data_IF_540434620877
#
_entry.id   IF_540434620877
#
_cell.length_a   1.000
_cell.length_b   1.000
_cell.length_c   1.000
_cell.angle_alpha   90.00
_cell.angle_beta   90.00
_cell.angle_gamma   90.00
#
_symmetry.space_group_name_H-M   'P 1'
#
loop_
_entity.id
_entity.type
_entity.pdbx_description
1 polymer ?
#
# COMPACT_ATOMS: atom_id res chain seq x y z
N UNK A 1 34.30 -8.34 -17.47
CA UNK A 1 32.80 -7.96 -16.45
C UNK A 1 33.49 -7.96 -15.41
N UNK A 2 32.79 -7.11 -14.54
CA UNK A 2 33.36 -6.88 -13.40
C UNK A 2 31.73 -7.50 -12.00
N UNK A 3 31.98 -8.13 -12.16
CA UNK A 3 30.82 -9.12 -11.07
C UNK A 3 30.91 -8.09 -9.91
N UNK A 4 29.67 -7.32 -10.01
CA UNK A 4 29.25 -6.58 -8.56
C UNK A 4 29.53 -7.60 -7.66
N UNK A 5 30.66 -7.34 -6.52
CA UNK A 5 31.37 -7.57 -5.61
C UNK A 5 30.41 -7.42 -4.05
N UNK A 6 29.87 -7.85 -3.35
CA UNK A 6 29.07 -7.35 -2.46
C UNK A 6 30.05 -6.53 -1.44
N UNK A 7 29.14 -5.31 -0.79
CA UNK A 7 30.44 -4.71 0.07
C UNK A 7 30.52 -5.53 1.17
N UNK A 8 32.28 -5.45 1.38
CA UNK A 8 32.84 -6.32 2.19
C UNK A 8 32.28 -5.24 3.67
N UNK A 9 32.14 -6.52 4.76
CA UNK A 9 31.65 -5.97 6.53
C UNK A 9 32.06 -4.76 6.97
N UNK A 10 33.73 -4.45 6.67
CA UNK A 10 34.33 -3.23 7.37
C UNK A 10 33.62 -1.80 5.93
N UNK A 11 33.33 -2.22 5.39
CA UNK A 11 32.84 -1.09 4.72
C UNK A 11 31.39 -0.49 4.50
N UNK A 12 30.92 -1.59 5.31
CA UNK A 12 29.05 -1.15 5.51
C UNK A 12 28.97 0.11 6.02
N UNK A 13 28.44 0.70 5.61
CA UNK A 13 27.30 2.24 6.61
C UNK A 13 26.40 1.96 7.14
N UNK A 14 26.82 1.77 8.72
CA UNK A 14 24.79 1.72 9.39
C UNK A 14 24.74 2.79 9.72
N UNK A 15 23.72 3.09 9.49
CA UNK A 15 22.68 4.47 9.76
C UNK A 15 23.21 4.80 11.51
N UNK A 16 23.08 5.90 11.68
CA UNK A 16 23.20 6.25 13.31
C UNK A 16 21.80 6.81 13.57
N UNK A 17 21.44 6.24 14.49
CA UNK A 17 20.10 6.74 14.57
C UNK A 17 20.18 8.28 15.14
N UNK A 18 19.82 9.45 14.45
CA UNK A 18 19.47 10.76 15.44
C UNK A 18 18.23 10.93 15.93
N UNK A 19 18.01 11.28 16.41
CA UNK A 19 16.33 11.94 16.70
C UNK A 19 15.80 12.88 15.46
N UNK A 20 14.38 13.26 15.10
CA UNK A 20 14.08 13.97 14.36
C UNK A 20 14.29 15.50 14.35
N UNK A 21 14.33 16.41 13.61
CA UNK A 21 14.41 17.46 14.07
C UNK A 21 12.77 17.99 14.39
N UNK A 22 12.21 19.10 15.26
CA UNK A 22 10.96 19.49 15.41
C UNK A 22 10.32 19.55 14.38
N UNK A 23 10.64 20.44 13.33
CA UNK A 23 10.12 20.57 11.94
C UNK A 23 10.02 19.40 11.12
N UNK A 24 10.37 18.28 11.39
CA UNK A 24 10.41 16.85 11.06
C UNK A 24 8.89 16.20 11.26
N UNK A 25 8.96 16.24 12.78
CA UNK A 25 7.97 15.60 13.74
C UNK A 25 6.48 15.88 12.87
N UNK A 26 6.08 14.54 13.25
CA UNK A 26 4.48 14.90 12.54
C UNK A 26 3.28 14.88 13.74
N UNK A 27 3.06 15.55 12.86
CA UNK A 27 1.77 16.84 13.98
C UNK A 27 0.67 15.66 14.53
N UNK A 28 0.61 15.46 15.81
CA UNK A 28 -0.78 14.57 16.29
C UNK A 28 -1.96 15.19 15.57
N UNK A 29 -2.73 13.92 14.87
CA UNK A 29 -3.82 14.18 14.42
C UNK A 29 -5.46 14.43 15.22
N UNK A 30 -5.82 15.34 15.39
CA UNK A 30 -7.58 15.09 15.82
C UNK A 30 -7.95 14.25 15.49
N UNK A 31 -9.00 13.27 15.90
CA UNK A 31 -9.65 12.38 15.88
C UNK A 31 -10.72 12.87 15.36
N UNK A 32 -10.96 12.16 14.43
CA UNK A 32 -12.50 12.60 13.28
C UNK A 32 -13.76 12.02 13.97
N UNK A 33 -14.62 13.25 14.39
CA UNK A 33 -15.58 12.60 15.23
C UNK A 33 -16.92 12.25 15.04
N UNK A 34 -16.85 11.63 13.65
CA UNK A 34 -17.92 11.08 12.61
C UNK A 34 -17.49 10.21 11.81
N UNK A 35 -17.53 8.81 12.06
CA UNK A 35 -18.02 8.35 10.97
C UNK A 35 -19.25 8.16 10.33
N UNK A 36 -18.40 8.61 8.70
CA UNK A 36 -20.01 8.67 7.82
C UNK A 36 -20.67 7.03 7.98
N UNK A 37 -21.85 6.74 8.29
CA UNK A 37 -22.32 5.57 8.61
C UNK A 37 -23.08 4.69 7.92
N UNK A 38 -23.07 5.23 6.72
CA UNK A 38 -24.14 4.64 5.81
C UNK A 38 -23.79 4.41 4.34
N UNK A 39 -23.02 3.14 3.50
CA UNK A 39 -23.57 2.93 2.54
C UNK A 39 -23.67 1.43 2.10
N UNK A 40 -24.07 1.21 1.11
CA UNK A 40 -24.49 -0.24 0.46
C UNK A 40 -23.86 -1.44 -0.11
N UNK A 41 -22.28 -0.71 0.25
CA UNK A 41 -21.78 -1.68 -0.42
C UNK A 41 -21.11 -3.31 0.21
N UNK A 42 -21.94 -3.46 1.42
CA UNK A 42 -22.01 -4.59 1.97
C UNK A 42 -23.42 -5.67 1.52
N UNK A 43 -23.05 -6.22 0.03
CA UNK A 43 -24.40 -6.62 0.34
C UNK A 43 -24.35 -8.50 0.47
N UNK A 44 -25.63 -9.10 0.54
CA UNK A 44 -25.72 -10.68 1.12
C UNK A 44 -24.52 -11.69 0.26
N UNK A 45 -24.35 -11.09 -0.68
CA UNK A 45 -23.20 -12.26 -1.39
C UNK A 45 -21.74 -11.69 -0.71
N UNK A 46 -21.58 -10.29 -0.67
CA UNK A 46 -20.43 -10.53 0.47
C UNK A 46 -20.32 -10.68 1.23
N UNK A 47 -21.59 -10.31 2.60
CA UNK A 47 -21.49 -11.13 3.56
C UNK A 47 -21.14 -12.43 3.71
N UNK A 48 -21.88 -13.23 2.56
CA UNK A 48 -21.55 -14.57 2.40
C UNK A 48 -20.02 -15.07 2.17
N UNK A 49 -19.07 -14.09 1.94
CA UNK A 49 -17.78 -14.48 1.52
C UNK A 49 -16.71 -14.40 3.46
N UNK A 50 -17.50 -13.79 4.11
CA UNK A 50 -17.02 -13.14 5.34
C UNK A 50 -17.27 -14.62 6.59
N UNK A 51 -15.79 -14.84 6.61
CA UNK A 51 -16.40 -15.98 8.08
C UNK A 51 -16.62 -15.61 9.18
N UNK A 52 -18.09 -15.43 9.66
CA UNK A 52 -18.79 -14.65 10.81
C UNK A 52 -18.76 -15.99 11.92
N UNK A 53 -17.75 -16.13 13.06
CA UNK A 53 -17.61 -17.45 13.85
C UNK A 53 -17.06 -18.65 13.25
N UNK A 54 -16.59 -19.30 14.31
CA UNK A 54 -16.10 -20.43 14.28
C UNK A 54 -16.71 -21.51 15.52
N UNK A 55 -17.69 -21.33 15.33
CA UNK A 55 -18.76 -22.48 16.24
C UNK A 55 -19.34 -21.82 17.38
N UNK A 56 -18.27 -20.67 18.46
CA UNK A 56 -18.86 -20.06 19.53
C UNK A 56 -19.71 -19.26 19.46
N UNK A 57 -20.42 -18.78 18.22
CA UNK A 57 -21.56 -17.88 18.24
C UNK A 57 -22.82 -18.62 17.70
N UNK A 58 -23.74 -17.96 18.65
CA UNK A 58 -25.28 -18.53 18.57
C UNK A 58 -25.96 -18.03 17.30
N UNK A 59 -26.76 -18.56 16.48
CA UNK A 59 -27.50 -17.65 15.33
C UNK A 59 -27.68 -15.94 15.27
N UNK A 60 -28.28 -16.02 16.69
CA UNK A 60 -28.68 -14.55 16.94
C UNK A 60 -27.92 -13.53 17.04
N UNK A 61 -26.40 -13.51 17.43
CA UNK A 61 -25.07 -13.07 17.32
C UNK A 61 -25.03 -13.24 16.53
N UNK A 62 -24.47 -13.75 15.46
CA UNK A 62 -24.02 -14.07 13.79
C UNK A 62 -25.27 -12.94 13.22
N UNK A 63 -26.44 -13.10 13.71
CA UNK A 63 -27.47 -11.92 13.04
C UNK A 63 -27.26 -10.88 13.07
N UNK A 64 -26.86 -10.56 14.98
CA UNK A 64 -26.77 -9.33 15.49
C UNK A 64 -25.66 -8.68 14.73
N UNK A 65 -24.22 -9.54 14.36
CA UNK A 65 -22.96 -8.88 14.10
C UNK A 65 -23.10 -8.66 12.44
N UNK A 66 -23.73 -9.40 12.11
CA UNK A 66 -24.19 -8.90 10.55
C UNK A 66 -24.67 -7.64 9.89
N UNK A 67 -25.82 -7.26 11.08
CA UNK A 67 -26.57 -5.85 11.04
C UNK A 67 -25.32 -5.03 11.48
N UNK A 68 -24.34 -5.20 12.15
CA UNK A 68 -23.51 -3.87 12.93
C UNK A 68 -22.57 -3.84 12.11
N UNK A 69 -22.27 -5.32 10.99
CA UNK A 69 -21.34 -4.83 9.60
C UNK A 69 -21.39 -3.81 8.88
N UNK A 70 -22.88 -3.82 8.53
CA UNK A 70 -23.70 -3.00 7.11
C UNK A 70 -23.52 -1.23 7.72
N UNK A 71 -23.26 -0.82 9.39
CA UNK A 71 -22.83 0.27 9.94
C UNK A 71 -21.64 0.73 9.27
N UNK A 72 -20.97 0.24 8.96
CA UNK A 72 -19.21 0.01 8.95
C UNK A 72 -18.77 -0.43 7.99
N UNK A 73 -19.59 -0.86 6.51
CA UNK A 73 -19.15 -1.35 5.08
C UNK A 73 -18.44 -1.22 4.42
N UNK A 74 -18.08 0.33 4.41
CA UNK A 74 -16.65 0.96 4.20
C UNK A 74 -15.31 0.30 4.34
N UNK A 75 -15.39 0.00 5.82
CA UNK A 75 -14.68 -0.53 6.47
C UNK A 75 -13.73 -1.99 5.72
N UNK A 76 -14.12 -1.99 5.00
CA UNK A 76 -13.67 -3.37 3.71
C UNK A 76 -13.78 -3.28 2.24
N UNK A 77 -12.99 -3.71 1.96
CA UNK A 77 -12.61 -3.64 0.55
C UNK A 77 -12.24 -4.91 0.01
N UNK A 78 -13.84 -5.02 -1.41
CA UNK A 78 -13.46 -7.12 -1.79
C UNK A 78 -12.99 -6.35 -3.34
N UNK A 79 -12.26 -5.18 -3.69
CA UNK A 79 -11.39 -5.06 -4.86
C UNK A 79 -10.62 -3.84 -4.83
N UNK A 80 -9.72 -3.55 -5.44
CA UNK A 80 -9.10 -2.83 -5.49
C UNK A 80 -9.13 -1.62 -5.77
N UNK A 81 -10.06 -1.24 -6.44
CA UNK A 81 -10.76 0.04 -6.59
C UNK A 81 -11.59 0.51 -5.44
N UNK A 82 -12.22 0.00 -4.63
CA UNK A 82 -12.50 0.22 -2.95
C UNK A 82 -11.43 0.11 -1.88
N UNK A 83 -10.39 0.20 -2.40
CA UNK A 83 -8.80 0.98 -1.61
C UNK A 83 -9.17 1.90 -1.16
N UNK A 84 -9.32 1.88 0.05
CA UNK A 84 -9.09 3.40 0.78
C UNK A 84 -7.80 4.03 0.89
N UNK A 85 -7.89 5.93 0.98
CA UNK A 85 -6.89 6.47 0.83
C UNK A 85 -7.28 7.12 2.26
N UNK A 86 -6.12 7.16 3.25
CA UNK A 86 -6.73 8.39 4.74
C UNK A 86 -6.54 9.77 3.95
N UNK A 87 -7.59 10.49 4.85
CA UNK A 87 -8.04 11.90 4.44
C UNK A 87 -7.19 12.60 4.97
N UNK A 88 -6.65 14.06 4.12
CA UNK A 88 -5.65 15.10 4.18
C UNK A 88 -6.09 15.57 6.11
N UNK A 89 -7.23 15.25 6.23
CA UNK A 89 -7.61 16.09 7.26
C UNK A 89 -6.92 15.08 8.48
N UNK A 90 -6.69 13.77 8.09
CA UNK A 90 -6.83 12.84 9.16
C UNK A 90 -5.64 12.54 9.45
N UNK A 91 -4.33 12.74 7.48
CA UNK A 91 -3.19 12.84 8.28
C UNK A 91 -2.80 13.46 6.93
N UNK A 92 -2.00 14.51 7.22
CA UNK A 92 -1.51 15.36 6.14
C UNK A 92 -0.49 14.82 5.36
N UNK A 93 0.15 15.28 3.84
CA UNK A 93 1.25 15.39 3.40
C UNK A 93 2.36 14.83 4.09
N UNK A 94 2.89 13.98 4.00
CA UNK A 94 4.06 13.53 4.54
C UNK A 94 5.19 14.25 4.51
N UNK A 95 6.22 14.95 4.85
CA UNK A 95 7.13 15.58 4.23
C UNK A 95 8.55 14.71 4.28
N UNK A 96 9.58 13.74 3.90
CA UNK A 96 10.40 13.00 4.02
C UNK A 96 11.33 14.19 3.88
N UNK A 97 12.38 14.36 5.27
CA UNK A 97 13.38 14.89 5.51
C UNK A 97 14.74 14.44 4.84
N UNK A 98 15.53 15.64 4.04
CA UNK A 98 16.52 15.66 3.35
C UNK A 98 17.21 16.14 4.30
N UNK A 99 18.56 15.36 3.60
CA UNK A 99 20.37 16.09 3.67
C UNK A 99 20.64 16.25 2.61
N UNK A 100 21.80 17.03 2.71
CA UNK A 100 22.46 17.48 1.53
C UNK A 100 23.27 15.94 0.71
N UNK A 101 22.52 15.81 -0.16
CA UNK A 101 22.75 15.31 -1.25
C UNK A 101 23.06 15.29 -2.94
N UNK A 102 23.79 14.71 -4.04
CA UNK A 102 23.28 14.50 -5.33
C UNK A 102 22.10 13.74 -5.88
N UNK A 103 20.82 14.10 -6.46
CA UNK A 103 19.72 13.48 -6.62
C UNK A 103 20.37 12.17 -7.46
N UNK A 104 19.62 10.88 -7.61
CA UNK A 104 20.20 9.75 -8.66
C UNK A 104 19.22 9.60 -9.77
N UNK A 105 19.45 9.09 -10.97
CA UNK A 105 18.28 8.56 -11.79
C UNK A 105 19.26 7.68 -12.71
N UNK A 106 18.82 6.33 -11.85
CA UNK A 106 19.03 5.20 -12.67
C UNK A 106 18.36 4.60 -13.65
N UNK A 107 18.68 3.95 -14.96
CA UNK A 107 17.48 3.29 -15.52
C UNK A 107 17.36 1.79 -15.03
N UNK A 108 16.04 1.29 -15.29
CA UNK A 108 15.46 0.08 -14.39
C UNK A 108 16.19 -0.46 -15.49
N UNK A 109 15.80 -2.28 -14.77
CA UNK A 109 16.82 -3.23 -15.13
C UNK A 109 15.37 -3.41 -16.74
N UNK A 110 16.34 -4.37 -17.67
CA UNK A 110 15.14 -4.53 -18.52
C UNK A 110 14.13 -5.42 -18.31
N UNK A 111 12.85 -5.39 -18.78
CA UNK A 111 11.47 -6.38 -18.66
C UNK A 111 11.78 -7.34 -19.43
N UNK A 112 11.48 -8.55 -18.74
CA UNK A 112 11.65 -10.07 -19.21
C UNK A 112 10.50 -9.90 -20.55
N UNK A 113 10.97 -10.29 -21.50
CA UNK A 113 9.82 -10.60 -22.59
C UNK A 113 8.88 -11.14 -22.54
N UNK A 114 8.91 -12.18 -21.69
CA UNK A 114 7.74 -13.43 -21.25
C UNK A 114 6.63 -12.74 -20.67
N UNK A 115 7.32 -11.57 -19.84
CA UNK A 115 6.06 -11.03 -18.80
C UNK A 115 5.75 -9.76 -19.07
N UNK A 116 6.13 -9.18 -20.36
CA UNK A 116 5.98 -7.52 -20.45
C UNK A 116 4.63 -7.47 -20.76
N UNK A 117 3.61 -8.22 -21.27
CA UNK A 117 2.36 -7.79 -21.83
C UNK A 117 1.77 -7.73 -19.96
N UNK A 118 2.10 -8.50 -18.96
CA UNK A 118 1.19 -8.67 -17.63
C UNK A 118 1.76 -7.40 -16.88
N UNK A 119 3.04 -7.32 -16.99
CA UNK A 119 3.71 -6.07 -16.07
C UNK A 119 3.19 -4.91 -16.83
N UNK A 120 2.73 -4.74 -18.32
CA UNK A 120 2.19 -3.47 -18.32
C UNK A 120 0.83 -3.30 -17.89
N UNK A 121 0.01 -4.65 -18.21
CA UNK A 121 -1.33 -4.59 -17.20
C UNK A 121 -1.19 -4.43 -15.90
N UNK A 122 -0.51 -4.80 -15.56
CA UNK A 122 0.21 -4.12 -13.86
C UNK A 122 -0.06 -2.86 -13.45
N UNK A 123 0.83 -2.04 -14.45
CA UNK A 123 1.35 -0.73 -14.68
C UNK A 123 -0.02 0.37 -14.75
N UNK A 124 -0.90 -0.40 -15.60
CA UNK A 124 -2.15 0.66 -16.50
C UNK A 124 -2.69 0.39 -15.05
N UNK A 125 -3.18 -1.27 -14.11
CA UNK A 125 -3.89 -1.16 -12.90
C UNK A 125 -3.50 -0.12 -11.72
N UNK A 126 -2.33 -0.39 -11.15
CA UNK A 126 -1.74 0.76 -10.43
C UNK A 126 -1.70 2.45 -10.55
N UNK A 127 -1.83 2.66 -12.15
CA UNK A 127 -2.05 3.75 -12.41
C UNK A 127 -3.42 4.54 -12.09
N UNK A 128 -4.58 3.74 -12.75
CA UNK A 128 -5.89 3.94 -12.68
C UNK A 128 -6.67 3.86 -10.95
N UNK A 129 -6.02 2.98 -10.31
CA UNK A 129 -6.32 2.85 -8.90
C UNK A 129 -5.48 3.90 -8.23
N UNK A 130 -4.90 4.77 -9.07
CA UNK A 130 -4.20 5.85 -8.04
C UNK A 130 -2.51 5.54 -7.14
N UNK A 131 -2.24 4.13 -7.18
CA UNK A 131 -0.79 3.81 -6.17
C UNK A 131 0.34 4.39 -6.93
N UNK A 132 0.05 4.40 -8.66
CA UNK A 132 1.44 5.33 -9.26
C UNK A 132 0.73 6.29 -10.04
N UNK A 133 1.53 7.04 -9.99
CA UNK A 133 0.94 8.43 -10.45
C UNK A 133 2.03 8.60 -11.96
N UNK A 134 2.13 9.45 -12.84
CA UNK A 134 3.40 10.03 -13.67
C UNK A 134 4.28 11.24 -12.98
N UNK A 135 5.21 11.17 -13.30
CA UNK A 135 6.21 11.88 -12.32
C UNK A 135 7.45 12.27 -13.20
N UNK A 136 7.80 13.65 -13.09
CA UNK A 136 8.99 13.79 -13.62
C UNK A 136 9.95 14.71 -12.25
N UNK A 137 10.67 13.82 -12.23
CA UNK A 137 11.97 14.42 -10.93
C UNK A 137 13.40 13.75 -11.07
N UNK A 138 14.47 14.50 -10.70
CA UNK A 138 15.46 14.04 -10.79
C UNK A 138 16.17 12.70 -9.98
N UNK A 139 14.92 11.85 -9.29
CA UNK A 139 14.90 10.48 -8.83
C UNK A 139 14.57 9.38 -9.87
N UNK A 140 15.15 8.66 -9.99
CA UNK A 140 14.54 7.47 -10.50
C UNK A 140 15.22 5.99 -9.27
N UNK A 141 14.58 5.58 -9.21
CA UNK A 141 15.42 3.89 -8.68
C UNK A 141 15.27 2.30 -9.33
N UNK A 142 15.90 1.99 -9.09
CA UNK A 142 16.02 0.65 -10.43
C UNK A 142 15.05 -0.54 -9.53
N UNK A 143 13.95 -0.48 -10.48
CA UNK A 143 12.74 -1.91 -9.88
C UNK A 143 12.86 -2.86 -10.84
N UNK A 144 12.41 -3.93 -10.81
CA UNK A 144 11.85 -5.23 -11.27
C UNK A 144 11.10 -5.61 -10.66
N UNK A 145 10.19 -6.47 -11.60
CA UNK A 145 9.47 -7.47 -11.09
C UNK A 145 9.90 -9.25 -10.52
N UNK A 146 8.62 -9.70 -9.60
CA UNK A 146 8.93 -10.54 -8.97
C UNK A 146 7.67 -11.50 -9.10
N UNK A 147 7.23 -12.93 -9.37
CA UNK A 147 6.44 -13.30 -9.95
C UNK A 147 5.68 -14.01 -7.99
N UNK A 148 4.64 -14.04 -7.82
CA UNK A 148 4.08 -14.42 -6.28
C UNK A 148 4.32 -16.61 -6.81
N UNK A 149 4.64 -16.90 -5.56
CA UNK A 149 4.20 -18.29 -5.35
C UNK A 149 3.38 -19.13 -6.57
N UNK A 150 1.98 -17.99 -6.15
CA UNK A 150 0.78 -18.85 -6.86
C UNK A 150 1.18 -18.37 -8.68
N UNK A 151 1.78 -17.84 -9.10
CA UNK A 151 2.55 -17.27 -10.50
C UNK A 151 1.33 -16.57 -11.19
N UNK A 152 0.16 -16.25 -10.77
CA UNK A 152 -0.75 -15.11 -11.16
C UNK A 152 -0.41 -13.81 -10.70
N UNK A 153 0.12 -13.64 -9.78
CA UNK A 153 0.68 -11.84 -9.27
C UNK A 153 1.72 -12.03 -9.26
N UNK A 154 1.75 -10.35 -9.77
CA UNK A 154 3.17 -9.57 -10.20
C UNK A 154 3.59 -8.41 -8.88
N UNK A 155 4.71 -8.14 -8.16
CA UNK A 155 5.03 -7.41 -7.32
C UNK A 155 6.35 -6.82 -8.05
N UNK A 156 6.57 -5.68 -7.50
CA UNK A 156 7.67 -4.82 -8.15
C UNK A 156 8.54 -5.43 -6.19
#
# INVERSE_FOLDING_TARGET
MNAARYKPVAKKIHPVNQPLRPEDQLAETERPDQLTRQTKRLTEERLGQLQIGDGWLTPVEQDYFRERLQEVDKAFAFNDEEMGLLKESIEPPIRIPTVPHEPWDHKPFPMPRALYDRIVGMLKEKRTTGVLEPSIGPYANRWFVIEKKDKTKLRF
#
